data_IF_877685926824
#
_entry.id   IF_877685926824
#
_cell.length_a   1.000
_cell.length_b   1.000
_cell.length_c   1.000
_cell.angle_alpha   90.00
_cell.angle_beta   90.00
_cell.angle_gamma   90.00
#
_symmetry.space_group_name_H-M   'P 1'
#
loop_
_entity.id
_entity.type
_entity.pdbx_description
1 polymer ?
#
# COMPACT_ATOMS: atom_id res chain seq x y z
N UNK A 1 -8.61 2.57 57.80
CA UNK A 1 -9.76 2.77 58.63
C UNK A 1 -10.79 3.48 57.69
N UNK A 2 -11.77 2.71 56.92
CA UNK A 2 -13.06 3.97 56.58
C UNK A 2 -13.09 4.54 55.00
N UNK A 3 -13.03 4.02 53.58
CA UNK A 3 -14.19 3.42 53.44
C UNK A 3 -15.46 4.28 52.49
N UNK A 4 -15.36 4.77 50.84
CA UNK A 4 -16.46 4.84 51.08
C UNK A 4 -16.18 5.01 49.32
N UNK A 5 -16.85 3.97 48.63
CA UNK A 5 -17.14 3.71 47.56
C UNK A 5 -18.34 4.26 47.44
N UNK A 6 -18.92 5.59 46.38
CA UNK A 6 -20.24 5.56 46.19
C UNK A 6 -20.14 5.31 44.48
N UNK A 7 -20.45 4.00 44.25
CA UNK A 7 -21.46 3.83 43.15
C UNK A 7 -22.88 4.48 43.22
N UNK A 8 -23.20 5.24 41.84
CA UNK A 8 -24.64 5.89 41.43
C UNK A 8 -24.91 5.09 40.67
N UNK A 9 -25.53 3.87 41.15
CA UNK A 9 -26.74 3.35 40.26
C UNK A 9 -28.31 3.62 40.23
N UNK A 10 -28.83 4.64 39.15
CA UNK A 10 -30.29 4.52 39.13
C UNK A 10 -30.54 5.15 37.12
N UNK A 11 -30.73 3.18 36.84
CA UNK A 11 -32.39 3.11 36.03
C UNK A 11 -32.31 3.80 34.94
N UNK A 12 -32.24 3.27 33.56
CA UNK A 12 -33.04 3.66 32.48
C UNK A 12 -34.69 3.96 32.30
N UNK A 13 -34.88 5.18 32.25
CA UNK A 13 -36.53 5.54 32.12
C UNK A 13 -37.17 4.76 30.82
N UNK A 14 -37.59 3.79 30.83
CA UNK A 14 -38.42 3.57 29.65
C UNK A 14 -39.50 4.33 29.27
N UNK A 15 -39.93 4.89 28.22
CA UNK A 15 -41.11 5.29 27.37
C UNK A 15 -41.21 5.08 25.91
N UNK A 16 -41.64 4.13 25.01
CA UNK A 16 -41.82 4.16 23.91
C UNK A 16 -42.54 4.90 23.06
N UNK A 17 -41.74 5.78 21.80
CA UNK A 17 -42.29 6.49 20.75
C UNK A 17 -42.64 5.13 19.81
N UNK A 18 -43.94 4.74 19.71
CA UNK A 18 -44.08 3.82 18.44
C UNK A 18 -44.82 4.89 17.19
N UNK A 19 -43.87 4.98 16.41
CA UNK A 19 -44.44 5.77 15.15
C UNK A 19 -45.25 4.53 14.32
N UNK A 20 -46.10 4.52 14.64
CA UNK A 20 -47.09 3.79 13.72
C UNK A 20 -48.09 4.44 11.88
N UNK A 21 -47.88 3.85 10.94
CA UNK A 21 -48.39 4.13 10.22
C UNK A 21 -47.82 5.22 9.01
N UNK A 22 -47.58 4.98 7.58
CA UNK A 22 -48.72 4.07 6.30
C UNK A 22 -47.54 3.61 5.25
N UNK A 23 -47.90 2.61 5.08
CA UNK A 23 -47.31 2.05 3.71
C UNK A 23 -48.72 1.80 2.80
N UNK A 24 -48.57 2.61 1.84
CA UNK A 24 -49.74 2.62 1.24
C UNK A 24 -49.80 1.30 -0.04
N UNK A 25 -50.43 0.30 0.29
CA UNK A 25 -50.81 -0.58 -0.60
C UNK A 25 -51.58 0.04 -1.89
N UNK A 26 -50.28 -0.10 -3.19
CA UNK A 26 -51.34 0.20 -4.53
C UNK A 26 -51.91 -0.81 -4.86
N UNK A 27 -52.95 -0.66 -5.12
CA UNK A 27 -53.65 -2.06 -5.58
C UNK A 27 -53.79 -2.56 -6.99
N UNK A 28 -53.35 -3.87 -7.35
CA UNK A 28 -53.55 -4.41 -8.97
C UNK A 28 -54.97 -4.33 -8.82
N UNK A 29 -55.30 -3.54 -10.23
CA UNK A 29 -56.74 -3.66 -11.28
C UNK A 29 -56.24 -4.50 -12.42
N UNK A 30 -56.52 -5.71 -12.46
CA UNK A 30 -56.90 -5.87 -13.53
C UNK A 30 -58.09 -5.56 -14.38
N UNK A 31 -57.59 -5.79 -15.71
CA UNK A 31 -59.20 -5.70 -16.43
C UNK A 31 -59.00 -6.79 -17.30
N UNK A 32 -60.29 -7.21 -17.93
CA UNK A 32 -60.95 -8.34 -18.43
C UNK A 32 -60.63 -8.21 -19.96
N UNK A 33 -59.93 -9.80 -20.67
CA UNK A 33 -60.20 -10.20 -21.86
C UNK A 33 -61.22 -9.52 -22.92
N UNK A 34 -60.61 -9.08 -24.06
CA UNK A 34 -61.64 -9.62 -25.50
C UNK A 34 -60.58 -10.25 -26.27
N UNK A 35 -60.91 -10.93 -27.04
CA UNK A 35 -60.54 -11.76 -28.33
C UNK A 35 -61.11 -10.93 -29.60
N UNK A 36 -59.92 -11.53 -30.08
CA UNK A 36 -60.45 -11.20 -32.34
C UNK A 36 -59.45 -10.35 -32.74
N UNK A 37 -59.22 -10.60 -33.93
CA UNK A 37 -59.27 -11.41 -35.07
C UNK A 37 -57.86 -11.26 -35.46
N UNK A 38 -57.23 -12.28 -36.39
CA UNK A 38 -56.35 -13.16 -37.22
C UNK A 38 -55.98 -12.35 -38.13
N UNK A 39 -54.75 -12.72 -38.76
CA UNK A 39 -53.90 -12.47 -40.50
C UNK A 39 -53.22 -11.59 -40.40
N UNK A 40 -51.88 -11.79 -39.89
CA UNK A 40 -50.68 -11.59 -40.83
C UNK A 40 -49.75 -12.59 -40.83
N UNK A 41 -49.64 -13.38 -42.05
CA UNK A 41 -48.43 -14.38 -41.96
C UNK A 41 -47.26 -13.52 -42.44
N UNK A 42 -46.51 -13.36 -41.33
CA UNK A 42 -45.28 -12.94 -41.56
C UNK A 42 -44.22 -14.01 -40.88
N UNK A 43 -43.41 -14.53 -40.94
CA UNK A 43 -42.31 -16.04 -41.06
C UNK A 43 -41.46 -14.71 -40.63
N UNK A 44 -40.88 -14.88 -39.17
CA UNK A 44 -39.53 -14.23 -38.55
C UNK A 44 -39.07 -15.18 -39.26
N UNK A 45 -37.65 -14.11 -40.18
CA UNK A 45 -36.47 -15.02 -41.08
C UNK A 45 -35.83 -15.78 -39.63
N UNK A 46 -35.75 -16.71 -39.74
CA UNK A 46 -34.67 -18.16 -38.72
C UNK A 46 -33.52 -17.34 -39.10
N UNK A 47 -32.74 -16.63 -38.30
CA UNK A 47 -31.39 -16.49 -38.33
C UNK A 47 -30.29 -17.75 -39.13
N UNK A 48 -29.73 -17.80 -40.18
CA UNK A 48 -28.87 -18.96 -40.83
C UNK A 48 -28.51 -19.29 -39.32
N UNK A 49 -28.53 -20.71 -39.25
CA UNK A 49 -27.40 -21.11 -38.45
C UNK A 49 -26.47 -21.28 -39.81
N UNK A 50 -24.89 -20.50 -39.42
CA UNK A 50 -23.79 -20.25 -39.95
C UNK A 50 -22.93 -21.11 -39.71
N UNK A 51 -23.08 -22.37 -40.45
CA UNK A 51 -22.27 -23.76 -40.42
C UNK A 51 -20.59 -23.53 -40.36
N UNK A 52 -19.74 -23.67 -39.34
CA UNK A 52 -18.46 -23.47 -39.43
C UNK A 52 -17.93 -24.18 -40.68
N UNK A 53 -17.97 -23.93 -41.95
CA UNK A 53 -16.99 -24.36 -42.71
C UNK A 53 -15.88 -23.37 -43.04
N UNK A 54 -14.69 -24.15 -42.35
CA UNK A 54 -13.35 -23.68 -42.54
C UNK A 54 -12.45 -24.45 -41.52
N UNK A 55 -12.23 -25.47 -41.49
CA UNK A 55 -10.77 -25.80 -40.55
C UNK A 55 -9.89 -24.53 -40.97
N UNK A 56 -9.39 -24.01 -39.97
CA UNK A 56 -8.03 -23.09 -39.60
C UNK A 56 -7.18 -23.92 -40.52
N UNK A 57 -6.61 -23.56 -41.25
CA UNK A 57 -5.51 -24.02 -42.15
C UNK A 57 -4.68 -24.59 -41.35
N UNK A 58 -4.12 -26.09 -41.29
CA UNK A 58 -3.79 -26.59 -40.51
C UNK A 58 -2.01 -26.33 -41.23
N UNK A 59 -1.13 -25.47 -40.18
CA UNK A 59 0.53 -25.34 -40.49
C UNK A 59 0.92 -26.69 -41.08
N UNK A 60 1.94 -26.35 -42.36
CA UNK A 60 2.01 -27.49 -42.84
C UNK A 60 3.48 -27.65 -42.02
N UNK A 61 4.07 -29.25 -42.02
CA UNK A 61 4.43 -29.65 -40.83
C UNK A 61 5.92 -29.13 -40.73
N UNK A 62 6.17 -28.41 -41.69
CA UNK A 62 7.58 -27.68 -41.58
C UNK A 62 7.65 -26.22 -41.38
N UNK A 63 6.64 -25.51 -40.73
CA UNK A 63 6.02 -24.18 -40.26
C UNK A 63 6.68 -23.17 -39.68
N UNK A 64 7.72 -23.72 -38.39
CA UNK A 64 8.31 -22.67 -37.90
C UNK A 64 9.21 -23.85 -36.35
N UNK A 65 10.56 -22.74 -37.00
CA UNK A 65 11.57 -23.40 -36.27
C UNK A 65 11.40 -23.16 -35.38
N UNK A 66 11.45 -24.64 -34.71
CA UNK A 66 11.62 -24.58 -32.93
C UNK A 66 12.25 -23.85 -32.54
N UNK A 67 12.11 -22.73 -31.19
CA UNK A 67 12.62 -21.98 -30.76
C UNK A 67 13.87 -22.48 -30.39
N UNK A 68 15.42 -21.95 -30.76
CA UNK A 68 16.51 -22.32 -29.75
C UNK A 68 16.21 -22.32 -28.68
N UNK A 69 16.46 -23.49 -27.86
CA UNK A 69 16.57 -23.18 -26.15
C UNK A 69 17.46 -22.28 -25.45
N UNK A 70 16.92 -21.20 -25.13
CA UNK A 70 18.03 -20.37 -24.57
C UNK A 70 18.68 -20.90 -23.75
N UNK A 71 19.76 -21.47 -23.69
CA UNK A 71 20.27 -21.81 -22.22
C UNK A 71 19.83 -20.36 -21.16
N UNK A 72 18.85 -20.73 -20.21
CA UNK A 72 18.77 -19.99 -19.40
C UNK A 72 20.12 -19.76 -18.13
N UNK A 73 20.97 -18.92 -18.41
CA UNK A 73 22.27 -18.54 -17.67
C UNK A 73 21.85 -18.69 -16.24
N UNK A 74 22.08 -19.98 -15.90
CA UNK A 74 21.72 -19.98 -14.29
C UNK A 74 22.65 -19.27 -13.34
N UNK A 75 22.19 -17.62 -13.40
CA UNK A 75 23.21 -17.13 -12.97
C UNK A 75 22.97 -17.59 -11.37
N UNK A 76 24.21 -17.79 -10.92
CA UNK A 76 24.28 -18.56 -9.24
C UNK A 76 23.71 -16.93 -8.60
N UNK A 77 22.53 -17.38 -7.90
CA UNK A 77 21.89 -15.99 -6.97
C UNK A 77 22.94 -16.21 -6.11
N UNK A 78 23.74 -15.17 -5.53
CA UNK A 78 24.75 -14.64 -4.79
C UNK A 78 24.01 -14.01 -3.53
N UNK A 79 24.98 -14.62 -2.40
CA UNK A 79 23.97 -14.42 -1.18
C UNK A 79 24.41 -12.86 -0.87
N UNK A 80 23.30 -12.47 -0.88
CA UNK A 80 23.21 -11.06 -0.02
C UNK A 80 22.13 -10.25 0.87
N UNK A 81 23.08 -10.36 1.44
CA UNK A 81 22.30 -9.82 3.01
C UNK A 81 21.63 -8.24 2.72
N UNK A 82 20.53 -8.39 2.84
CA UNK A 82 19.05 -6.99 2.75
C UNK A 82 18.55 -6.48 4.12
N UNK A 83 19.38 -4.95 3.85
CA UNK A 83 18.88 -4.16 5.12
C UNK A 83 17.40 -3.51 4.28
N UNK A 84 16.61 -2.96 5.47
CA UNK A 84 16.14 -2.16 4.97
C UNK A 84 15.67 -0.81 5.95
N UNK A 85 15.49 0.40 5.04
CA UNK A 85 15.38 1.75 5.81
C UNK A 85 13.97 1.92 5.85
N UNK A 86 13.59 2.21 6.79
CA UNK A 86 11.87 2.80 6.98
C UNK A 86 12.26 4.26 7.06
N UNK A 87 11.34 5.43 6.39
CA UNK A 87 11.48 6.37 6.40
C UNK A 87 10.31 7.17 6.88
N UNK A 88 10.03 7.10 8.22
CA UNK A 88 8.58 7.78 8.45
C UNK A 88 8.52 9.01 8.80
N UNK A 89 7.87 10.06 7.73
CA UNK A 89 8.19 11.87 7.68
C UNK A 89 6.40 12.11 8.02
N UNK A 90 6.78 12.47 9.85
CA UNK A 90 4.94 13.00 9.74
C UNK A 90 5.64 14.62 10.10
N UNK A 91 3.99 15.28 10.02
CA UNK A 91 3.98 17.29 9.89
C UNK A 91 4.98 16.98 11.08
N UNK A 92 5.40 16.44 12.23
CA UNK A 92 5.87 17.17 13.54
C UNK A 92 6.95 16.58 13.58
N UNK A 93 8.02 15.62 12.75
CA UNK A 93 8.93 14.73 13.22
C UNK A 93 9.19 14.08 11.90
N UNK A 94 10.33 13.59 12.04
CA UNK A 94 11.20 12.65 10.93
C UNK A 94 11.68 11.77 11.70
N UNK A 95 11.33 10.31 11.14
CA UNK A 95 12.07 9.08 12.11
C UNK A 95 12.80 8.40 11.50
N UNK A 96 13.24 7.58 10.49
CA UNK A 96 14.56 6.96 10.15
C UNK A 96 15.02 5.43 10.99
N UNK A 97 14.78 4.86 10.60
CA UNK A 97 14.74 3.14 11.21
C UNK A 97 15.29 1.78 10.17
N UNK A 98 16.60 1.53 10.04
CA UNK A 98 17.61 0.62 9.85
C UNK A 98 17.10 -0.65 10.71
N UNK A 99 16.30 -1.50 9.66
CA UNK A 99 15.98 -2.93 10.41
C UNK A 99 16.64 -4.20 9.09
N UNK A 100 16.54 -5.52 10.04
CA UNK A 100 16.82 -6.25 8.78
C UNK A 100 15.56 -7.07 8.29
N UNK A 101 15.78 -8.16 7.37
CA UNK A 101 14.86 -8.63 6.96
C UNK A 101 13.20 -9.18 7.36
N UNK A 102 14.17 -9.95 8.77
CA UNK A 102 13.74 -10.20 9.94
C UNK A 102 12.63 -9.19 11.24
N UNK A 103 12.99 -7.72 10.30
CA UNK A 103 12.14 -6.83 11.15
C UNK A 103 12.93 -6.71 12.74
N UNK A 104 13.99 -7.27 13.05
CA UNK A 104 14.73 -6.64 13.92
C UNK A 104 15.64 -5.30 13.20
N UNK A 105 15.34 -4.21 14.51
CA UNK A 105 16.06 -2.96 14.36
C UNK A 105 17.88 -3.07 14.74
N UNK A 106 18.20 -2.73 14.05
CA UNK A 106 19.39 -2.08 14.21
C UNK A 106 20.16 -0.39 14.86
N UNK A 107 19.39 0.19 13.98
CA UNK A 107 19.32 1.71 14.81
C UNK A 107 18.19 2.32 14.21
N UNK A 108 17.54 3.42 15.13
CA UNK A 108 16.98 4.62 14.61
C UNK A 108 16.98 5.78 14.73
N UNK A 109 16.99 6.95 13.88
CA UNK A 109 17.23 7.71 14.55
C UNK A 109 15.76 8.94 14.30
N UNK A 110 15.96 10.13 14.77
CA UNK A 110 14.74 10.95 14.58
C UNK A 110 15.20 12.42 14.85
N UNK A 111 14.21 13.29 14.34
CA UNK A 111 15.19 14.86 14.54
C UNK A 111 14.98 14.82 15.74
N UNK A 112 14.77 14.22 16.82
CA UNK A 112 15.19 14.74 18.48
C UNK A 112 16.32 14.61 18.67
N UNK A 113 16.91 12.70 18.35
CA UNK A 113 18.06 12.44 18.20
C UNK A 113 19.28 13.08 17.99
N UNK A 114 18.64 13.77 16.22
CA UNK A 114 19.92 15.06 15.91
C UNK A 114 20.17 15.98 16.54
N UNK A 115 19.14 16.13 17.57
CA UNK A 115 19.68 17.85 18.41
C UNK A 115 17.79 18.43 18.25
N UNK A 116 17.63 18.08 17.28
CA UNK A 116 16.35 19.46 16.99
C UNK A 116 15.60 19.33 17.93
N UNK A 117 14.82 21.02 18.68
CA UNK A 117 14.13 20.37 19.79
C UNK A 117 12.44 21.57 19.08
N UNK A 118 11.77 20.44 20.08
CA UNK A 118 10.31 21.17 19.35
C UNK A 118 10.00 21.21 18.14
N UNK A 119 8.93 22.08 17.12
CA UNK A 119 8.87 22.31 16.35
C UNK A 119 10.29 22.01 15.03
N UNK A 120 11.09 22.32 15.45
CA UNK A 120 12.62 22.21 14.57
C UNK A 120 12.86 20.47 14.38
N UNK A 121 12.14 19.41 14.75
CA UNK A 121 12.27 18.44 14.61
C UNK A 121 11.16 17.90 13.05
N UNK A 122 10.42 18.69 12.74
CA UNK A 122 9.58 18.55 11.77
C UNK A 122 10.19 18.81 10.36
N UNK A 123 11.56 19.82 10.56
CA UNK A 123 11.72 20.91 9.31
C UNK A 123 12.81 19.66 9.01
N UNK A 124 12.93 20.12 6.80
CA UNK A 124 13.89 19.15 5.74
C UNK A 124 15.12 19.32 6.46
N UNK A 125 16.11 20.17 6.94
CA UNK A 125 17.29 19.84 7.79
C UNK A 125 17.17 18.62 8.96
N UNK A 126 16.37 19.25 9.95
CA UNK A 126 16.09 17.68 11.15
C UNK A 126 16.10 16.36 10.02
N UNK A 127 15.12 16.16 8.81
CA UNK A 127 15.12 14.73 8.45
C UNK A 127 16.48 14.68 7.37
N UNK A 128 16.69 15.96 7.19
CA UNK A 128 18.21 15.48 6.12
C UNK A 128 19.50 15.18 7.31
N UNK A 129 19.55 15.44 7.98
CA UNK A 129 20.75 14.75 9.22
C UNK A 129 20.31 13.70 10.10
N UNK A 130 19.18 13.22 9.97
CA UNK A 130 18.64 11.94 10.44
C UNK A 130 19.16 10.99 8.97
N UNK A 131 18.78 11.22 7.70
CA UNK A 131 19.32 10.62 6.43
C UNK A 131 20.28 9.89 6.46
N UNK A 132 21.51 11.36 7.02
CA UNK A 132 23.01 10.97 7.30
C UNK A 132 23.45 10.46 7.90
N UNK A 133 23.02 10.43 8.80
CA UNK A 133 23.49 9.71 9.95
C UNK A 133 22.57 7.83 9.91
N UNK A 134 21.83 7.59 9.49
CA UNK A 134 21.48 6.44 9.15
C UNK A 134 22.50 5.82 7.93
N UNK A 135 22.91 6.44 7.01
CA UNK A 135 23.64 6.09 5.71
C UNK A 135 24.91 5.86 6.61
N UNK A 136 25.83 6.47 7.34
CA UNK A 136 26.82 6.09 8.23
C UNK A 136 26.46 5.05 8.70
N UNK A 137 25.88 4.09 9.52
CA UNK A 137 25.29 3.25 9.71
C UNK A 137 25.30 2.34 9.37
N UNK A 138 24.53 2.49 7.85
CA UNK A 138 25.02 1.24 6.86
C UNK A 138 26.28 1.06 6.51
N UNK A 139 26.90 2.72 6.23
CA UNK A 139 28.29 2.01 5.91
C UNK A 139 28.75 1.59 6.33
N UNK A 140 28.92 1.42 8.17
CA UNK A 140 29.62 0.85 9.15
C UNK A 140 29.55 -0.87 8.87
N UNK A 141 28.07 -1.33 8.67
CA UNK A 141 27.32 -2.51 8.90
C UNK A 141 27.90 -3.08 7.27
N UNK A 142 27.89 -2.38 6.46
CA UNK A 142 28.17 -2.77 4.96
C UNK A 142 30.08 -3.38 5.07
N UNK A 143 31.17 -2.24 5.27
CA UNK A 143 32.26 -2.85 5.64
C UNK A 143 32.65 -3.96 6.57
N UNK A 144 31.98 -3.75 7.83
CA UNK A 144 31.89 -4.79 8.41
C UNK A 144 31.25 -6.52 7.56
N UNK A 145 30.54 -6.38 7.07
CA UNK A 145 29.86 -8.04 6.60
C UNK A 145 31.10 -8.08 5.21
N UNK A 146 31.23 -7.18 4.37
CA UNK A 146 32.23 -7.44 3.52
C UNK A 146 33.61 -7.86 3.81
N UNK A 147 34.42 -7.84 5.20
CA UNK A 147 35.07 -7.78 5.65
C UNK A 147 35.31 -9.53 6.30
N UNK A 148 33.75 -9.73 7.37
CA UNK A 148 33.24 -11.08 7.84
C UNK A 148 33.04 -12.23 6.60
N UNK A 149 32.54 -12.07 5.54
CA UNK A 149 31.71 -12.75 4.67
C UNK A 149 31.56 -12.75 3.40
N UNK A 150 32.24 -11.36 2.69
CA UNK A 150 32.58 -10.74 1.22
C UNK A 150 30.93 -10.78 0.52
N UNK A 151 29.82 -10.43 1.57
CA UNK A 151 28.79 -11.09 0.85
C UNK A 151 28.21 -9.44 -0.10
N UNK A 152 27.15 -9.48 -0.67
CA UNK A 152 26.89 -7.97 -1.17
C UNK A 152 25.74 -7.68 -0.19
N UNK A 153 25.94 -6.30 0.28
CA UNK A 153 24.43 -5.63 0.68
C UNK A 153 23.58 -4.93 0.14
N UNK A 154 22.49 -5.00 0.47
CA UNK A 154 21.58 -4.21 -0.82
C UNK A 154 20.72 -3.72 0.14
N UNK A 155 19.38 -2.44 -0.12
CA UNK A 155 18.99 -1.84 1.00
C UNK A 155 17.84 -1.71 0.19
N UNK A 156 16.54 -1.68 0.61
CA UNK A 156 15.56 -1.51 0.77
C UNK A 156 14.51 -0.47 1.27
N UNK A 157 14.03 0.89 0.41
CA UNK A 157 13.80 1.76 0.64
C UNK A 157 12.33 2.17 1.16
N UNK A 158 11.36 2.62 2.26
CA UNK A 158 10.01 2.18 2.50
C UNK A 158 9.93 4.02 2.97
N UNK A 159 9.26 4.59 2.49
CA UNK A 159 8.84 5.48 2.90
C UNK A 159 7.17 5.54 3.78
N UNK A 160 6.93 6.30 4.64
CA UNK A 160 5.64 6.42 5.37
C UNK A 160 5.13 8.18 5.66
N UNK A 161 4.13 8.73 4.46
CA UNK A 161 3.85 9.85 5.10
C UNK A 161 4.09 10.77 4.07
N UNK A 162 3.43 11.78 3.90
CA UNK A 162 4.01 13.58 3.14
C UNK A 162 5.12 14.45 3.89
N UNK A 163 5.77 14.35 5.02
CA UNK A 163 6.25 15.50 5.75
C UNK A 163 7.56 15.89 4.95
N UNK A 164 7.99 16.98 5.68
CA UNK A 164 9.32 17.29 4.42
C UNK A 164 10.39 16.17 4.63
N UNK A 165 10.60 15.69 6.04
CA UNK A 165 11.51 14.32 5.92
C UNK A 165 11.78 13.49 4.97
N UNK A 166 10.76 13.56 4.06
CA UNK A 166 10.59 12.50 2.70
C UNK A 166 11.66 13.11 1.90
N UNK A 167 11.14 14.48 1.75
CA UNK A 167 11.80 15.16 0.93
C UNK A 167 13.55 15.52 1.02
N UNK A 168 13.95 15.47 2.52
CA UNK A 168 15.12 15.61 2.66
C UNK A 168 15.86 14.29 2.47
N UNK A 169 14.76 13.16 2.99
CA UNK A 169 15.72 11.60 2.79
C UNK A 169 16.14 11.30 1.04
N UNK A 170 15.17 12.08 0.46
CA UNK A 170 15.30 11.70 -1.02
C UNK A 170 16.62 12.99 -1.62
N UNK A 171 16.55 14.04 -1.21
CA UNK A 171 18.16 14.79 -0.99
C UNK A 171 19.31 14.70 -0.49
N UNK A 172 19.20 13.91 0.04
CA UNK A 172 20.63 13.39 1.13
C UNK A 172 20.75 12.27 0.02
N UNK A 173 20.00 11.43 -0.50
CA UNK A 173 20.14 9.96 -1.46
C UNK A 173 20.91 10.79 -2.57
N UNK A 174 20.47 12.14 -3.12
CA UNK A 174 21.28 12.52 -4.58
C UNK A 174 22.50 13.14 -4.16
N UNK A 175 22.90 13.81 -2.78
CA UNK A 175 23.85 14.69 -2.33
C UNK A 175 24.98 13.80 -2.36
N UNK A 176 25.48 14.19 -1.82
CA UNK A 176 27.25 13.48 -1.78
C UNK A 176 26.95 12.43 -1.06
N UNK A 177 26.55 12.44 0.79
CA UNK A 177 26.48 11.67 1.65
C UNK A 177 25.28 10.19 0.76
N UNK A 178 25.12 10.40 -0.38
CA UNK A 178 23.62 9.49 -0.63
C UNK A 178 25.32 8.93 -1.74
N UNK A 179 26.76 9.13 -2.08
CA UNK A 179 26.95 8.54 -3.22
C UNK A 179 27.43 6.83 -3.08
N UNK A 180 27.64 6.69 -1.68
CA UNK A 180 27.92 4.95 -1.16
C UNK A 180 27.08 4.39 -1.34
N UNK A 181 25.86 4.96 -0.80
CA UNK A 181 24.15 4.32 -0.49
C UNK A 181 23.69 3.80 -1.48
N UNK A 182 23.56 4.87 -2.72
CA UNK A 182 22.80 4.91 -4.21
C UNK A 182 22.82 3.76 -4.81
N UNK A 183 24.40 3.10 -4.89
CA UNK A 183 24.60 2.32 -5.76
C UNK A 183 23.86 0.64 -4.85
N UNK A 184 23.27 0.66 -3.83
CA UNK A 184 23.27 -0.47 -3.02
C UNK A 184 20.95 -0.50 -2.94
N UNK A 185 20.74 0.75 -3.06
CA UNK A 185 19.50 1.25 -3.13
C UNK A 185 18.99 0.04 -4.47
N UNK A 186 18.54 -1.06 -4.03
CA UNK A 186 17.33 -1.95 -4.44
C UNK A 186 15.91 -1.41 -5.55
N UNK A 187 15.25 -1.66 -4.17
CA UNK A 187 14.02 -0.74 -3.99
C UNK A 187 13.39 0.58 -3.63
N UNK A 188 12.51 1.17 -3.70
CA UNK A 188 12.09 2.17 -3.26
C UNK A 188 10.67 2.24 -3.08
N UNK A 189 9.96 1.83 -1.94
CA UNK A 189 8.45 1.95 -1.91
C UNK A 189 7.73 2.67 -0.66
N UNK A 190 6.47 3.49 -1.65
CA UNK A 190 5.93 4.09 -0.82
C UNK A 190 4.31 2.83 0.12
N UNK A 191 4.87 3.32 1.72
CA UNK A 191 3.68 2.29 2.54
C UNK A 191 3.25 3.79 3.39
N UNK A 192 2.61 4.53 2.90
CA UNK A 192 1.68 5.66 3.37
C UNK A 192 0.31 5.36 3.90
N UNK A 193 -0.09 4.45 4.70
CA UNK A 193 -1.54 3.95 5.20
C UNK A 193 -2.72 4.85 4.30
N UNK A 194 -3.29 4.49 3.21
CA UNK A 194 -4.76 4.92 2.90
C UNK A 194 -5.75 3.81 3.41
N UNK A 195 -6.88 4.57 4.54
CA UNK A 195 -7.82 3.95 4.93
C UNK A 195 -9.34 3.51 3.66
N UNK A 196 -9.84 2.63 3.32
CA UNK A 196 -11.00 2.42 2.71
C UNK A 196 -11.80 2.20 3.33
N UNK A 197 -12.92 3.14 4.11
CA UNK A 197 -13.62 3.04 5.54
C UNK A 197 -12.69 2.74 6.71
N UNK A 198 -13.52 2.62 8.19
CA UNK A 198 -12.79 2.40 9.36
C UNK A 198 -13.38 3.86 9.86
N UNK A 199 -12.32 3.26 11.45
CA UNK A 199 -12.76 4.52 12.41
C UNK A 199 -12.93 6.19 11.90
N UNK A 200 -14.27 7.22 12.37
CA UNK A 200 -14.44 8.42 12.04
C UNK A 200 -12.99 9.07 12.30
N UNK A 201 -12.27 10.33 11.55
CA UNK A 201 -11.63 10.98 11.32
C UNK A 201 -11.74 11.97 12.61
N UNK A 202 -11.03 12.74 13.07
CA UNK A 202 -11.09 13.97 14.48
C UNK A 202 -11.64 14.81 13.47
N UNK A 203 -12.86 15.76 14.12
CA UNK A 203 -13.03 16.85 13.51
C UNK A 203 -12.54 17.60 13.54
N UNK A 204 -12.81 18.72 12.32
CA UNK A 204 -12.06 19.42 11.64
C UNK A 204 -11.66 20.63 12.79
N UNK A 205 -10.24 21.04 13.29
CA UNK A 205 -10.32 22.12 14.26
C UNK A 205 -10.94 23.18 13.41
N UNK A 206 -11.36 24.49 14.14
CA UNK A 206 -11.59 25.95 14.26
C UNK A 206 -10.31 26.50 14.46
N UNK A 207 -9.10 26.34 14.10
CA UNK A 207 -8.49 27.32 14.02
C UNK A 207 -8.27 28.99 13.16
#
# INVERSE_FOLDING_TARGET
MFNALRACSRQPSSSPWVTQLRYTSMKRSGSPLATALSKAHGIAPKRPTRQPTAEPPQAGEDGYAKPVPQQQETTRKKEEVRLRLHCHSSPNNTITTLTKQDGSTIAWFSGGSCGFKKGNRATYEAGYQCAVRSFRKIEEIKNQIVSESKKNVVVDLFFKGFGQGRDALRGALLATEGEQIRPLVATITDRTPIKIGGTRAKKMPRL
#
